data_IF_083645869896
#
_entry.id   IF_083645869896
#
_cell.length_a   1.000
_cell.length_b   1.000
_cell.length_c   1.000
_cell.angle_alpha   90.00
_cell.angle_beta   90.00
_cell.angle_gamma   90.00
#
_symmetry.space_group_name_H-M   'P 1'
#
loop_
_entity.id
_entity.type
_entity.pdbx_description
1 polymer ?
#
# COMPACT_ATOMS: atom_id res chain seq x y z
N UNK A 1 8.42 31.30 0.25
CA UNK A 1 9.04 29.97 0.36
C UNK A 1 7.99 29.49 1.45
N UNK A 2 7.09 29.68 2.38
CA UNK A 2 6.09 29.26 2.93
C UNK A 2 5.09 28.26 2.15
N UNK A 3 4.24 28.31 1.48
CA UNK A 3 3.45 27.51 0.43
C UNK A 3 4.69 26.37 0.23
N UNK A 4 5.62 26.02 -0.11
CA UNK A 4 5.94 25.09 -0.18
C UNK A 4 6.51 24.09 0.62
N UNK A 5 6.88 24.52 2.15
CA UNK A 5 7.07 23.88 3.22
C UNK A 5 5.40 23.58 4.04
N UNK A 6 3.98 24.03 3.30
CA UNK A 6 3.56 23.56 3.85
C UNK A 6 3.21 22.55 2.88
N UNK A 7 2.71 22.18 1.48
CA UNK A 7 3.17 21.58 0.72
C UNK A 7 3.65 19.89 0.89
N UNK A 8 5.08 20.57 1.13
CA UNK A 8 5.55 19.32 2.02
C UNK A 8 4.89 18.60 2.97
N UNK A 9 4.75 19.19 4.17
CA UNK A 9 3.85 18.85 5.55
C UNK A 9 3.19 17.95 5.07
N UNK A 10 1.93 18.70 4.14
CA UNK A 10 0.42 18.37 3.52
C UNK A 10 0.83 16.62 2.99
N UNK A 11 1.93 16.17 1.99
CA UNK A 11 2.55 15.46 1.51
C UNK A 11 2.93 14.38 2.10
N UNK A 12 3.82 15.03 3.71
CA UNK A 12 4.50 13.74 4.55
C UNK A 12 3.07 13.49 4.83
N UNK A 13 1.84 13.80 5.86
CA UNK A 13 0.87 13.61 6.10
C UNK A 13 -0.06 12.49 5.48
N UNK A 14 0.02 12.82 4.03
CA UNK A 14 -0.54 11.93 3.37
C UNK A 14 0.02 10.36 2.92
N UNK A 15 1.53 10.51 3.20
CA UNK A 15 2.01 9.39 3.00
C UNK A 15 2.14 8.71 3.92
N UNK A 16 2.20 8.93 5.30
CA UNK A 16 1.37 8.57 6.92
C UNK A 16 0.52 7.61 6.57
N UNK A 17 -0.74 8.57 6.13
CA UNK A 17 -1.80 7.88 5.91
C UNK A 17 -1.93 6.83 5.01
N UNK A 18 -1.87 7.00 3.93
CA UNK A 18 -1.29 5.78 2.75
C UNK A 18 -0.41 4.49 3.22
N UNK A 19 0.91 5.01 4.13
CA UNK A 19 1.17 3.36 5.23
C UNK A 19 0.43 2.89 5.92
N UNK A 20 -0.33 3.32 6.45
CA UNK A 20 -0.95 3.15 7.76
C UNK A 20 -2.26 2.12 7.33
N UNK A 21 -2.71 3.17 6.00
CA UNK A 21 -3.82 2.29 5.42
C UNK A 21 -2.95 0.88 4.79
N UNK A 22 -2.20 0.62 4.37
CA UNK A 22 -1.27 -0.37 3.63
C UNK A 22 -0.78 -1.32 4.65
N UNK A 23 -0.14 -1.01 5.70
CA UNK A 23 -0.57 -1.86 6.92
C UNK A 23 -1.59 -2.43 7.44
N UNK A 24 -2.77 -1.69 7.64
CA UNK A 24 -3.96 -2.44 7.83
C UNK A 24 -4.24 -3.47 7.37
N UNK A 25 -4.47 -3.28 5.31
CA UNK A 25 -4.73 -3.59 4.49
C UNK A 25 -3.85 -5.30 3.99
N UNK A 26 -2.66 -5.33 4.78
CA UNK A 26 -2.17 -6.23 4.22
C UNK A 26 -2.63 -7.86 4.53
N UNK A 27 -3.16 -8.17 5.61
CA UNK A 27 -4.17 -8.77 6.25
C UNK A 27 -4.98 -9.34 5.34
N UNK A 28 -5.79 -8.68 4.54
CA UNK A 28 -7.15 -8.71 4.12
C UNK A 28 -7.06 -8.46 2.80
N UNK A 29 -6.39 -7.59 2.31
CA UNK A 29 -6.29 -7.43 0.78
C UNK A 29 -5.05 -7.44 0.15
N UNK A 30 -3.78 -8.11 0.20
CA UNK A 30 -2.37 -7.40 0.13
C UNK A 30 -2.48 -6.66 -1.40
N UNK A 31 -3.19 -7.01 -2.78
CA UNK A 31 -3.26 -5.50 -3.62
C UNK A 31 -3.43 -4.40 -2.93
N UNK A 32 -4.50 -4.08 -2.05
CA UNK A 32 -4.63 -2.77 -1.83
C UNK A 32 -3.29 -1.91 -1.00
N UNK A 33 -2.88 -3.12 -0.21
CA UNK A 33 -1.36 -2.85 0.53
C UNK A 33 -0.39 -2.26 -0.48
N UNK A 34 -0.65 -3.09 -1.28
CA UNK A 34 0.76 -2.42 -2.75
C UNK A 34 0.43 -1.86 -3.19
N UNK A 35 -0.59 -1.50 -3.28
CA UNK A 35 -1.25 0.28 -4.08
C UNK A 35 -1.01 1.15 -2.73
N UNK A 36 -1.28 1.33 -1.63
CA UNK A 36 -0.99 1.87 -0.31
C UNK A 36 0.59 2.22 -0.29
N UNK A 37 1.18 0.86 -0.17
CA UNK A 37 2.76 1.52 0.15
C UNK A 37 3.12 2.44 -1.53
N UNK A 38 2.81 2.45 -2.38
CA UNK A 38 3.16 3.09 -3.69
C UNK A 38 2.85 4.10 -3.66
N UNK A 39 1.46 4.25 -2.83
CA UNK A 39 1.15 5.96 -2.72
C UNK A 39 1.82 6.66 -1.55
N UNK A 40 2.53 5.98 -0.49
CA UNK A 40 3.10 6.42 0.37
C UNK A 40 4.71 6.80 -0.46
N UNK A 41 4.88 6.28 -1.09
CA UNK A 41 6.34 6.25 -1.79
C UNK A 41 6.22 7.16 -2.43
N UNK A 42 5.41 7.60 -3.12
CA UNK A 42 5.26 9.47 -4.27
C UNK A 42 5.19 10.14 -3.00
N UNK A 43 3.86 10.11 -2.16
CA UNK A 43 4.07 11.21 -1.23
C UNK A 43 5.08 11.18 -0.25
N UNK A 44 5.75 10.80 0.14
CA UNK A 44 7.16 10.97 0.41
C UNK A 44 8.15 11.44 -0.25
N UNK A 45 8.05 11.23 -1.53
CA UNK A 45 9.25 11.72 -2.57
C UNK A 45 8.52 13.26 -2.40
N UNK A 46 7.02 13.55 -2.89
CA UNK A 46 7.04 14.90 -2.70
C UNK A 46 7.03 15.74 -1.39
N UNK A 47 7.33 14.98 -0.84
CA UNK A 47 7.76 15.68 0.80
C UNK A 47 9.55 15.98 0.75
N UNK A 48 9.95 15.24 -0.27
CA UNK A 48 11.59 15.19 -0.19
C UNK A 48 11.95 14.55 0.75
N UNK A 49 11.33 13.32 1.26
CA UNK A 49 11.47 12.12 2.13
C UNK A 49 12.07 11.27 1.67
N UNK A 50 13.22 11.16 0.52
CA UNK A 50 13.28 9.90 -0.25
C UNK A 50 13.47 8.61 0.09
N UNK A 51 14.76 8.46 1.49
CA UNK A 51 14.77 7.28 2.10
C UNK A 51 13.47 6.85 2.41
N UNK A 52 12.28 7.61 2.56
CA UNK A 52 11.45 6.54 2.98
C UNK A 52 10.56 6.49 1.81
N UNK A 53 10.54 7.21 0.69
CA UNK A 53 10.49 6.60 -0.24
C UNK A 53 10.73 5.57 -0.94
N UNK A 54 12.07 5.41 -0.63
CA UNK A 54 12.97 4.16 -1.24
C UNK A 54 12.26 2.47 -0.55
N UNK A 55 12.11 3.06 0.97
CA UNK A 55 11.39 1.89 1.77
C UNK A 55 10.04 1.61 1.31
N UNK A 56 9.33 2.69 1.27
CA UNK A 56 8.37 2.34 1.13
C UNK A 56 7.76 1.64 -0.77
N UNK A 57 8.59 1.98 -1.46
CA UNK A 57 8.86 1.21 -2.88
C UNK A 57 9.04 -0.09 -2.81
N UNK A 58 10.31 -0.04 -2.25
CA UNK A 58 10.64 -1.82 -1.79
C UNK A 58 9.70 -2.86 -0.86
N UNK A 59 9.29 -2.12 -0.06
CA UNK A 59 8.03 -2.83 0.54
C UNK A 59 6.68 -3.42 -0.91
N UNK A 60 6.63 -2.32 -1.50
CA UNK A 60 5.47 -2.62 -2.33
C UNK A 60 6.45 -3.77 -3.63
N UNK A 61 7.15 -3.71 -3.58
CA UNK A 61 7.64 -4.98 -4.57
C UNK A 61 8.15 -5.77 -4.26
N UNK A 62 8.72 -6.32 -2.98
CA UNK A 62 8.60 -7.40 -2.23
C UNK A 62 7.21 -8.01 -1.95
N UNK A 63 6.42 -7.26 -1.42
CA UNK A 63 4.77 -7.89 -1.84
C UNK A 63 4.31 -8.20 -3.01
N UNK A 64 4.52 -7.59 -4.30
CA UNK A 64 3.92 -7.67 -5.41
C UNK A 64 4.95 -8.81 -6.01
N UNK A 65 6.08 -9.04 -5.72
CA UNK A 65 6.71 -10.46 -5.99
C UNK A 65 6.30 -11.60 -5.04
N UNK A 66 6.12 -11.31 -3.97
CA UNK A 66 4.93 -12.39 -2.97
C UNK A 66 3.92 -12.73 -4.01
N UNK A 67 3.23 -11.91 -3.95
CA UNK A 67 1.79 -12.13 -5.27
C UNK A 67 1.88 -12.75 -6.42
N UNK A 68 3.01 -12.34 -7.13
CA UNK A 68 3.10 -12.97 -8.12
C UNK A 68 4.18 -14.47 -8.22
N UNK A 69 4.78 -15.02 -7.12
CA UNK A 69 5.21 -16.36 -7.16
C UNK A 69 4.74 -17.04 -6.48
N UNK A 70 4.20 -16.94 -5.73
CA UNK A 70 2.81 -17.76 -4.76
C UNK A 70 2.32 -19.09 -6.00
N UNK A 71 2.63 -19.90 -6.08
CA UNK A 71 1.87 -21.24 -6.38
C UNK A 71 0.71 -20.79 -5.97
N UNK A 72 -0.21 -20.69 -6.54
CA UNK A 72 -1.94 -20.24 -6.03
C UNK A 72 -2.62 -18.78 -6.17
N UNK A 73 -2.97 -18.80 -7.50
CA UNK A 73 -4.07 -18.09 -7.36
C UNK A 73 -5.38 -18.06 -6.40
N UNK A 74 -4.88 -16.80 -5.56
CA UNK A 74 -5.75 -16.95 -4.15
C UNK A 74 -6.92 -16.16 -5.07
N UNK A 75 -8.10 -16.69 -5.22
CA UNK A 75 -9.41 -16.33 -5.44
C UNK A 75 -9.45 -15.20 -4.64
N UNK A 76 -9.50 -13.98 -5.38
CA UNK A 76 -9.48 -12.65 -4.92
C UNK A 76 -11.51 -12.74 -3.85
N UNK A 77 -12.38 -13.47 -4.01
CA UNK A 77 -14.00 -13.42 -4.40
C UNK A 77 -13.45 -14.95 -3.06
N UNK A 78 -13.72 -15.13 -2.35
CA UNK A 78 -14.13 -16.02 -1.40
C UNK A 78 -15.99 -16.16 -1.83
N UNK A 79 -16.56 -16.76 -2.62
CA UNK A 79 -17.77 -16.43 -2.56
C UNK A 79 -18.72 -17.23 -1.48
N UNK A 80 -19.15 -17.03 -0.41
CA UNK A 80 -19.55 -17.64 0.36
C UNK A 80 -20.84 -18.37 -0.33
N UNK A 81 -20.69 -19.63 -0.22
CA UNK A 81 -22.00 -20.13 -0.51
C UNK A 81 -22.70 -20.80 0.96
N UNK A 82 -23.71 -20.05 1.66
CA UNK A 82 -24.61 -20.35 2.30
C UNK A 82 -24.62 -21.85 2.20
N UNK A 83 -25.15 -22.71 3.13
CA UNK A 83 -24.74 -24.06 2.47
C UNK A 83 -25.89 -24.51 1.85
N UNK A 84 -26.07 -25.57 0.86
CA UNK A 84 -26.92 -26.71 0.25
C UNK A 84 -27.19 -27.96 1.36
N UNK A 85 -28.20 -28.09 2.13
CA UNK A 85 -28.67 -29.45 2.26
C UNK A 85 -30.40 -29.34 2.01
N UNK A 86 -31.06 -29.91 0.95
CA UNK A 86 -31.84 -30.96 0.65
C UNK A 86 -33.04 -30.10 0.67
#
# INVERSE_FOLDING_TARGET
MEGREKARSAFRMAAESYAEYAEKAISSSPSSAVWGYRMASKCYAWAGDYSKSEEMSRIADELSEKMEGGEGRYPLFRIFRAGGKK
#
